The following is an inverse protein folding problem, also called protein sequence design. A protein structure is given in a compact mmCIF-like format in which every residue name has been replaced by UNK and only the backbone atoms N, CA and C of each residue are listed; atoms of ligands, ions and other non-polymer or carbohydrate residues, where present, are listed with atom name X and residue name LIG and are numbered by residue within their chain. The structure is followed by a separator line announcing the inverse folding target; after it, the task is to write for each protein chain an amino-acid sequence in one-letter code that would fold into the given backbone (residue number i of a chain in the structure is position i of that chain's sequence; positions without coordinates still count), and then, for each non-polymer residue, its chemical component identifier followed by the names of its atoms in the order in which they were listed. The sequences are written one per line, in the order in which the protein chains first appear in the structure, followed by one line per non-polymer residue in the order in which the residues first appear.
data_IF_049629083730
#
_entry.id   IF_049629083730
#
_cell.length_a   1.000
_cell.length_b   1.000
_cell.length_c   1.000
_cell.angle_alpha   90.00
_cell.angle_beta   90.00
_cell.angle_gamma   90.00
#
_symmetry.space_group_name_H-M   'P 1'
#
loop_
_entity.id
_entity.type
_entity.pdbx_description
1 polymer ?
#
# COMPACT_ATOMS: atom_id res chain seq x y z
N UNK A 1 -53.55 19.18 10.43
CA UNK A 1 -53.10 18.64 8.99
C UNK A 1 -53.55 19.59 7.86
N UNK A 2 -54.15 20.66 7.96
CA UNK A 2 -54.28 21.79 7.04
C UNK A 2 -53.09 22.78 6.66
N UNK A 3 -52.11 22.91 7.83
CA UNK A 3 -51.64 23.97 7.17
C UNK A 3 -50.07 23.35 6.71
N UNK A 4 -50.31 22.07 6.69
CA UNK A 4 -49.30 20.88 5.91
C UNK A 4 -49.60 20.95 4.09
N UNK A 5 -50.85 21.02 4.43
CA UNK A 5 -51.38 20.94 2.84
C UNK A 5 -50.97 22.34 2.17
N UNK A 6 -51.46 23.10 2.85
CA UNK A 6 -51.42 24.88 2.13
C UNK A 6 -50.08 25.15 1.78
N UNK A 7 -49.16 24.67 2.49
CA UNK A 7 -47.22 25.04 2.55
C UNK A 7 -46.51 23.78 2.18
N UNK A 8 -47.10 22.72 1.50
CA UNK A 8 -46.89 21.05 0.52
C UNK A 8 -45.58 22.06 -0.48
N UNK A 9 -45.76 22.85 -1.07
CA UNK A 9 -44.62 23.11 -2.18
C UNK A 9 -43.58 24.03 -1.52
N UNK A 10 -44.06 24.66 -0.84
CA UNK A 10 -42.97 25.77 0.02
C UNK A 10 -41.77 24.75 0.89
N UNK A 11 -42.70 23.42 1.56
CA UNK A 11 -42.01 22.38 2.61
C UNK A 11 -40.77 21.96 1.70
N UNK A 12 -41.61 21.64 0.26
CA UNK A 12 -40.97 20.78 -0.73
C UNK A 12 -39.52 21.49 -0.95
N UNK A 13 -39.26 22.79 -1.19
CA UNK A 13 -38.59 23.40 -1.67
C UNK A 13 -37.62 23.76 -0.56
N UNK A 14 -37.86 23.99 0.87
CA UNK A 14 -36.83 24.24 1.46
C UNK A 14 -36.10 23.02 2.24
N UNK A 15 -36.92 21.07 1.68
CA UNK A 15 -36.49 20.10 2.13
C UNK A 15 -35.29 20.04 1.00
N UNK A 16 -35.05 20.76 -0.55
CA UNK A 16 -34.46 20.09 -1.42
C UNK A 16 -32.93 20.92 -0.88
N UNK A 17 -32.40 21.99 -0.24
CA UNK A 17 -30.96 21.33 0.05
C UNK A 17 -30.74 20.68 0.85
N UNK A 18 -31.46 20.16 1.61
CA UNK A 18 -31.23 18.90 2.87
C UNK A 18 -30.76 17.91 2.23
N UNK A 19 -32.61 17.09 1.36
CA UNK A 19 -32.44 15.89 0.82
C UNK A 19 -31.26 15.66 -0.32
N UNK A 20 -30.51 16.98 -1.16
CA UNK A 20 -29.58 16.91 -2.24
C UNK A 20 -28.03 16.75 -0.92
N UNK A 21 -27.56 17.53 -0.09
CA UNK A 21 -26.60 17.60 1.28
C UNK A 21 -26.68 16.33 1.59
N UNK A 22 -27.60 15.47 1.85
CA UNK A 22 -27.48 13.99 2.61
C UNK A 22 -27.60 13.04 1.07
N UNK A 23 -27.92 13.21 -0.28
CA UNK A 23 -27.55 12.35 -1.25
C UNK A 23 -26.27 12.84 -1.47
N UNK A 24 -25.65 13.78 -1.70
CA UNK A 24 -24.39 14.26 -1.83
C UNK A 24 -23.15 13.69 -1.16
N UNK A 25 -23.48 13.48 0.35
CA UNK A 25 -22.74 12.68 1.26
C UNK A 25 -22.61 11.50 1.18
N UNK A 26 -24.03 10.92 1.00
CA UNK A 26 -23.93 9.06 0.82
C UNK A 26 -23.22 8.89 -0.65
N UNK A 27 -23.54 9.17 -1.65
CA UNK A 27 -23.10 8.90 -3.06
C UNK A 27 -21.43 9.52 -2.51
N UNK A 28 -21.08 10.26 -1.83
CA UNK A 28 -19.51 10.16 -1.61
C UNK A 28 -18.91 9.58 -1.31
N UNK A 29 -20.08 9.01 0.10
CA UNK A 29 -19.63 7.99 0.97
C UNK A 29 -19.41 6.40 0.19
N UNK A 30 -20.28 6.43 -0.57
CA UNK A 30 -20.56 5.12 -1.29
C UNK A 30 -19.73 4.88 -2.58
N UNK A 31 -19.03 6.19 -3.21
CA UNK A 31 -17.83 6.04 -4.16
C UNK A 31 -16.69 5.81 -3.94
N UNK A 32 -16.62 6.30 -2.44
CA UNK A 32 -15.30 6.29 -1.33
C UNK A 32 -15.06 5.14 -1.11
N UNK A 33 -16.41 3.71 -1.01
CA UNK A 33 -15.86 2.87 -0.08
C UNK A 33 -16.02 1.68 -1.71
N UNK A 34 -16.52 2.10 -2.58
CA UNK A 34 -16.17 0.99 -4.01
C UNK A 34 -15.15 1.61 -4.52
N UNK A 35 -14.50 2.44 -4.23
CA UNK A 35 -12.69 2.27 -4.74
C UNK A 35 -11.94 1.33 -3.94
N UNK A 36 -12.35 0.84 -2.91
CA UNK A 36 -11.38 0.09 -2.13
C UNK A 36 -11.84 -1.40 -1.95
N UNK A 37 -13.52 -1.35 -2.18
CA UNK A 37 -13.88 -2.65 -2.31
C UNK A 37 -14.79 -2.99 -2.96
N UNK A 38 -15.20 -4.16 -3.33
CA UNK A 38 -14.11 -5.75 -3.14
C UNK A 38 -13.15 -5.68 -3.48
N UNK A 39 -12.05 -6.13 -2.29
CA UNK A 39 -10.61 -6.51 -3.11
C UNK A 39 -10.41 -7.67 -3.86
N UNK A 40 -11.53 -8.62 -4.10
CA UNK A 40 -11.27 -9.60 -5.26
C UNK A 40 -13.10 -8.82 -6.11
N UNK A 41 -12.66 -9.42 -7.85
CA UNK A 41 -13.65 -9.27 -8.31
C UNK A 41 -15.35 -10.32 -8.23
N UNK A 42 -16.12 -9.40 -7.50
CA UNK A 42 -17.43 -10.00 -7.41
C UNK A 42 -18.66 -9.56 -8.16
N UNK A 43 -18.97 -10.66 -8.77
CA UNK A 43 -20.04 -10.84 -9.50
C UNK A 43 -20.00 -11.84 -11.01
N UNK A 44 -20.89 -11.96 -12.12
CA UNK A 44 -20.15 -12.83 -13.11
C UNK A 44 -19.43 -12.55 -14.02
N UNK A 45 -18.18 -13.40 -13.84
CA UNK A 45 -17.29 -13.15 -14.72
C UNK A 45 -17.77 -12.96 -16.75
N UNK A 46 -17.68 -11.98 -17.77
CA UNK A 46 -16.51 -11.13 -17.34
C UNK A 46 -17.27 -10.03 -17.39
N UNK A 47 -18.58 -9.47 -17.76
CA UNK A 47 -19.04 -8.54 -18.03
C UNK A 47 -20.08 -8.01 -16.64
N UNK A 48 -20.30 -8.84 -15.36
CA UNK A 48 -21.50 -8.64 -14.52
C UNK A 48 -21.09 -8.27 -13.29
N UNK A 49 -20.06 -7.85 -12.88
CA UNK A 49 -19.51 -7.60 -11.53
C UNK A 49 -18.58 -6.49 -11.05
N UNK A 50 -18.41 -6.09 -9.80
CA UNK A 50 -17.48 -4.97 -9.18
C UNK A 50 -16.70 -5.55 -8.46
N UNK A 51 -15.62 -4.82 -8.49
CA UNK A 51 -14.35 -4.33 -8.04
C UNK A 51 -13.73 -3.13 -7.74
N UNK A 52 -13.08 -3.03 -6.23
CA UNK A 52 -12.04 -1.77 -6.19
C UNK A 52 -11.69 -1.37 -7.22
N UNK A 53 -11.31 0.11 -7.24
CA UNK A 53 -10.62 1.24 -8.75
C UNK A 53 -9.05 0.39 -8.26
N UNK A 54 -8.62 0.53 -7.02
CA UNK A 54 -7.37 0.43 -6.32
C UNK A 54 -6.94 -1.01 -6.32
N UNK A 55 -7.89 -2.20 -5.40
CA UNK A 55 -7.78 -3.60 -5.67
C UNK A 55 -7.15 -3.83 -7.09
N UNK A 56 -7.79 -3.57 -8.35
CA UNK A 56 -7.88 -3.61 -10.00
C UNK A 56 -6.49 -2.93 -10.52
N UNK A 57 -6.47 -1.95 -9.89
CA UNK A 57 -5.38 -1.37 -10.35
C UNK A 57 -4.04 -1.38 -9.65
N UNK A 58 -3.93 -2.95 -9.01
CA UNK A 58 -2.90 -2.47 -7.72
C UNK A 58 -1.80 -2.67 -8.52
N UNK A 59 -1.23 -3.64 -9.70
CA UNK A 59 0.01 -3.52 -10.35
C UNK A 59 0.42 -2.56 -11.22
N UNK A 60 -0.34 -2.05 -11.47
CA UNK A 60 0.01 -0.56 -12.17
C UNK A 60 0.21 0.84 -10.98
N UNK A 61 -0.39 0.79 -9.56
CA UNK A 61 -0.20 1.32 -8.93
C UNK A 61 0.93 1.10 -7.95
N UNK A 62 1.34 0.26 -8.14
CA UNK A 62 2.76 -0.80 -7.22
C UNK A 62 3.86 -0.12 -8.57
N UNK A 63 3.81 -0.47 -9.46
CA UNK A 63 4.55 -0.37 -10.61
C UNK A 63 5.27 0.64 -10.58
N UNK A 64 4.02 1.81 -10.49
CA UNK A 64 4.27 2.99 -10.78
C UNK A 64 4.79 4.08 -9.38
N UNK A 65 4.93 3.26 -8.18
CA UNK A 65 5.10 3.84 -6.99
C UNK A 65 6.67 3.50 -6.84
N UNK A 66 7.59 2.46 -7.27
CA UNK A 66 8.63 1.72 -7.05
C UNK A 66 9.38 2.71 -8.39
N UNK A 67 8.75 2.62 -9.56
CA UNK A 67 9.82 3.55 -10.60
C UNK A 67 10.14 4.86 -9.88
N UNK A 68 9.17 5.20 -9.52
CA UNK A 68 9.45 6.85 -8.81
C UNK A 68 10.43 6.72 -7.59
N UNK A 69 9.92 5.60 -6.26
CA UNK A 69 10.97 5.72 -5.81
C UNK A 69 12.52 5.24 -6.32
N UNK A 70 12.73 4.15 -6.71
CA UNK A 70 14.18 3.86 -7.39
C UNK A 70 15.01 4.78 -8.72
N UNK A 71 14.16 5.61 -8.94
CA UNK A 71 14.55 6.32 -9.58
C UNK A 71 15.02 7.82 -9.42
N UNK A 72 14.17 8.39 -8.53
CA UNK A 72 14.26 9.25 -7.94
C UNK A 72 14.23 9.77 -5.93
N UNK A 73 14.05 8.60 -5.80
CA UNK A 73 14.27 9.12 -4.11
C UNK A 73 15.22 7.58 -3.19
N UNK A 74 15.24 6.53 -3.73
CA UNK A 74 16.52 5.84 -3.14
C UNK A 74 17.33 4.60 -3.88
N UNK A 75 18.71 5.27 -3.75
CA UNK A 75 19.68 4.34 -4.07
C UNK A 75 19.80 3.02 -3.38
N UNK A 76 19.63 1.45 -3.67
CA UNK A 76 19.29 0.51 -3.10
C UNK A 76 20.91 0.24 -1.94
N UNK A 77 22.05 0.70 -2.94
CA UNK A 77 23.38 0.57 -2.59
C UNK A 77 22.91 1.43 -0.95
N UNK A 78 22.59 2.64 -1.19
CA UNK A 78 22.69 3.59 0.33
C UNK A 78 22.28 3.12 1.62
N UNK A 79 21.10 2.19 1.34
CA UNK A 79 20.36 1.44 2.14
C UNK A 79 21.42 0.02 2.51
N UNK A 80 21.74 -0.35 2.12
CA UNK A 80 22.86 -1.64 2.43
C UNK A 80 24.32 -0.81 3.33
N UNK A 81 24.74 -0.04 2.44
CA UNK A 81 25.63 0.68 3.30
C UNK A 81 25.82 0.92 4.68
N UNK A 82 24.57 1.22 5.15
CA UNK A 82 24.34 1.55 6.68
C UNK A 82 24.24 0.05 7.41
N UNK A 83 24.13 -1.16 6.97
CA UNK A 83 24.16 -1.90 7.35
C UNK A 83 25.62 -2.19 8.43
N UNK A 84 25.65 -2.65 9.46
CA UNK A 84 26.98 -2.95 10.16
C UNK A 84 27.22 -4.61 9.86
N UNK A 85 28.18 -5.25 9.24
CA UNK A 85 28.53 -6.13 9.26
C UNK A 85 29.22 -7.00 10.55
N UNK A 86 29.57 -6.38 11.57
CA UNK A 86 30.37 -6.22 12.74
C UNK A 86 28.99 -6.45 13.40
N UNK A 87 28.40 -5.85 13.62
CA UNK A 87 27.31 -5.66 14.35
C UNK A 87 26.57 -6.71 14.00
N UNK A 88 25.82 -7.24 13.02
CA UNK A 88 25.01 -8.36 12.43
C UNK A 88 25.86 -9.48 12.79
N UNK A 89 27.33 -9.89 12.82
CA UNK A 89 27.84 -11.21 13.22
C UNK A 89 27.69 -11.05 14.93
N UNK A 90 27.94 -10.35 15.65
CA UNK A 90 28.21 -10.42 16.75
C UNK A 90 26.35 -10.36 17.17
N UNK A 91 25.05 -9.88 16.70
CA UNK A 91 23.71 -10.37 17.03
C UNK A 91 23.81 -12.06 16.43
N UNK A 92 24.00 -12.61 15.53
CA UNK A 92 23.62 -13.55 15.31
C UNK A 92 24.38 -14.99 15.63
N UNK A 93 25.69 -14.61 16.34
CA UNK A 93 26.60 -15.00 16.56
C UNK A 93 25.63 -16.17 17.77
N UNK A 94 25.27 -15.37 18.97
CA UNK A 94 24.85 -16.70 19.44
C UNK A 94 23.62 -17.62 19.42
N UNK A 95 22.60 -17.13 18.10
CA UNK A 95 22.15 -18.06 17.75
C UNK A 95 22.53 -19.24 16.79
N UNK A 96 23.94 -18.60 15.94
CA UNK A 96 24.77 -19.79 15.19
C UNK A 96 25.29 -20.75 16.13
N UNK A 97 26.18 -20.00 17.65
CA UNK A 97 26.77 -21.31 18.18
C UNK A 97 25.89 -22.34 19.26
N UNK A 98 24.28 -22.09 18.94
CA UNK A 98 23.36 -22.84 19.28
C UNK A 98 23.22 -23.91 17.88
N UNK A 99 22.25 -23.23 16.98
CA UNK A 99 21.80 -24.01 15.87
C UNK A 99 22.98 -24.70 14.96
N UNK A 100 24.02 -24.21 14.78
CA UNK A 100 25.49 -24.91 14.68
C UNK A 100 25.71 -26.26 15.19
N UNK A 101 25.90 -26.07 15.85
CA UNK A 101 26.34 -27.20 16.43
C UNK A 101 24.93 -28.52 16.71
N UNK A 102 23.42 -28.33 16.43
CA UNK A 102 22.54 -29.32 16.85
C UNK A 102 22.47 -29.48 15.16
N UNK A 103 22.61 -28.82 14.40
CA UNK A 103 21.98 -29.55 13.29
C UNK A 103 23.64 -29.72 12.31
N UNK A 104 25.29 -29.79 12.76
CA UNK A 104 25.66 -30.48 12.81
C UNK A 104 25.74 -32.17 13.36
N UNK A 105 25.24 -32.17 14.47
CA UNK A 105 25.37 -33.54 14.87
C UNK A 105 23.82 -34.49 14.52
N UNK A 106 22.72 -33.88 14.37
CA UNK A 106 21.81 -34.06 13.27
C UNK A 106 22.37 -34.81 11.74
N UNK A 107 23.01 -34.11 11.21
CA UNK A 107 23.73 -34.61 9.96
C UNK A 107 24.39 -35.67 10.53
N UNK A 108 25.20 -35.63 11.20
CA UNK A 108 25.95 -37.32 11.87
C UNK A 108 25.29 -38.02 12.36
N UNK A 109 24.11 -37.90 12.49
CA UNK A 109 23.53 -39.03 12.81
C UNK A 109 22.55 -39.96 11.69
N UNK A 110 21.90 -39.07 10.67
CA UNK A 110 21.85 -39.27 9.43
C UNK A 110 22.42 -39.89 8.08
N UNK A 111 23.97 -39.91 8.73
CA UNK A 111 24.61 -40.66 7.50
C UNK A 111 24.69 -41.82 7.93
N UNK A 112 25.26 -42.48 6.73
CA UNK A 112 25.50 -43.87 6.68
C UNK A 112 26.44 -45.06 8.04
N UNK A 113 25.81 -45.87 8.67
CA UNK A 113 26.32 -46.20 9.80
C UNK A 113 27.58 -46.64 10.03
N UNK A 114 28.05 -46.89 8.95
CA UNK A 114 29.99 -47.38 8.85
C UNK A 114 30.55 -46.24 8.43
N UNK A 115 30.32 -45.02 8.04
CA UNK A 115 31.32 -43.52 7.96
C UNK A 115 30.77 -43.23 9.75
N UNK A 116 29.02 -43.06 10.81
CA UNK A 116 29.20 -42.84 11.44
C UNK A 116 29.81 -43.58 12.85
N UNK A 117 30.22 -44.51 12.69
CA UNK A 117 31.14 -45.06 13.73
C UNK A 117 32.45 -44.74 13.54
N UNK A 118 32.99 -44.26 12.22
CA UNK A 118 34.48 -43.69 12.66
C UNK A 118 34.43 -42.21 12.74
N UNK A 119 33.29 -41.53 13.06
CA UNK A 119 32.88 -40.11 13.77
C UNK A 119 32.97 -40.06 14.69
N UNK A 120 32.00 -41.02 15.43
CA UNK A 120 31.95 -41.36 16.96
C UNK A 120 33.29 -40.54 17.91
N UNK A 121 32.47 -40.10 19.03
CA UNK A 121 33.57 -39.38 19.84
C UNK A 121 34.41 -38.25 19.68
N UNK A 122 35.86 -38.80 19.62
CA UNK A 122 36.54 -37.36 19.25
C UNK A 122 36.29 -36.65 17.92
N UNK A 123 35.95 -37.63 17.00
CA UNK A 123 36.36 -36.71 16.05
C UNK A 123 34.80 -36.06 15.09
N UNK A 124 33.86 -36.36 15.82
CA UNK A 124 32.69 -35.89 16.33
C UNK A 124 32.67 -34.59 16.27
N UNK A 125 32.89 -34.33 17.95
CA UNK A 125 33.38 -33.41 18.77
C UNK A 125 34.24 -32.04 17.73
N UNK A 126 35.06 -32.46 17.37
CA UNK A 126 36.38 -32.11 16.28
C UNK A 126 35.37 -31.34 15.25
N UNK A 127 34.86 -32.19 14.50
CA UNK A 127 34.57 -31.53 13.25
C UNK A 127 33.25 -30.24 13.24
N UNK A 128 32.35 -31.00 14.39
CA UNK A 128 31.40 -29.70 15.07
C UNK A 128 32.42 -28.24 15.55
N UNK A 129 33.22 -28.26 16.44
CA UNK A 129 33.84 -27.37 16.11
C UNK A 129 34.49 -26.46 15.51
N UNK A 130 35.11 -27.29 14.10
CA UNK A 130 35.65 -26.83 12.87
C UNK A 130 34.61 -26.32 12.20
N UNK A 131 33.15 -26.27 12.38
CA UNK A 131 31.85 -26.15 11.76
C UNK A 131 31.62 -25.05 11.96
N UNK A 132 31.72 -24.87 13.46
CA UNK A 132 31.09 -24.06 14.41
C UNK A 132 32.61 -23.27 14.15
N UNK A 133 33.28 -22.79 14.23
CA UNK A 133 34.17 -21.60 13.98
C UNK A 133 34.38 -21.23 12.87
N UNK A 134 34.51 -22.01 11.36
CA UNK A 134 33.42 -21.70 9.68
C UNK A 134 32.96 -20.84 10.04
N UNK A 135 31.92 -21.17 11.02
CA UNK A 135 30.47 -20.41 10.71
C UNK A 135 30.38 -19.16 11.75
N UNK A 136 31.47 -18.75 12.58
CA UNK A 136 31.26 -17.05 13.06
C UNK A 136 31.77 -16.15 12.21
N UNK A 137 32.72 -16.41 11.00
CA UNK A 137 32.45 -15.22 10.30
C UNK A 137 32.35 -15.56 9.13
N UNK A 138 30.91 -16.24 9.06
CA UNK A 138 30.53 -16.75 7.74
C UNK A 138 29.28 -15.44 7.21
N UNK A 139 28.60 -14.89 8.62
CA UNK A 139 27.10 -14.00 8.35
C UNK A 139 28.12 -12.57 8.04
N UNK A 140 29.16 -12.41 8.48
CA UNK A 140 30.18 -11.19 8.29
C UNK A 140 30.36 -10.90 6.25
N UNK A 141 30.90 -12.46 6.33
CA UNK A 141 31.64 -12.56 5.00
C UNK A 141 30.53 -12.49 4.17
N UNK A 142 28.76 -12.93 4.18
CA UNK A 142 27.96 -12.78 3.50
C UNK A 142 27.44 -11.51 3.29
N UNK A 143 27.37 -11.10 4.44
CA UNK A 143 26.82 -9.22 4.41
C UNK A 143 27.77 -8.20 3.82
N UNK A 144 28.97 -8.98 4.26
CA UNK A 144 30.46 -8.04 2.55
C UNK A 144 29.94 -8.47 1.59
N UNK A 145 29.57 -9.23 1.44
CA UNK A 145 29.83 -10.25 -0.38
C UNK A 145 28.17 -9.59 -0.88
N UNK A 146 26.99 -9.22 0.03
CA UNK A 146 25.79 -8.91 -0.40
C UNK A 146 26.08 -7.14 -0.34
N UNK A 147 26.60 -6.64 0.42
CA UNK A 147 27.22 -4.49 0.08
C UNK A 147 28.00 -4.38 -1.61
N UNK A 148 28.61 -5.51 -1.53
CA UNK A 148 29.38 -5.51 -2.79
C UNK A 148 28.86 -5.64 -4.25
N UNK A 149 27.88 -6.41 -3.82
CA UNK A 149 26.67 -7.38 -5.15
C UNK A 149 25.38 -6.83 -4.98
N UNK A 150 24.74 -5.89 -4.21
CA UNK A 150 23.70 -5.36 -3.94
C UNK A 150 22.57 -5.83 -4.97
N UNK A 151 22.53 -5.11 -6.40
CA UNK A 151 21.74 -5.67 -7.81
C UNK A 151 21.70 -6.40 -8.23
N UNK A 152 22.59 -7.84 -7.89
CA UNK A 152 22.95 -9.37 -8.01
C UNK A 152 22.22 -9.89 -7.25
N UNK A 153 21.76 -9.35 -5.81
CA UNK A 153 21.31 -10.11 -4.77
C UNK A 153 20.20 -9.95 -4.44
N UNK A 154 19.40 -8.74 -4.61
CA UNK A 154 18.61 -7.85 -3.77
C UNK A 154 17.54 -6.96 -5.21
N UNK A 155 16.48 -7.20 -5.75
CA UNK A 155 15.36 -6.86 -6.30
C UNK A 155 14.24 -6.28 -5.60
N UNK A 156 14.52 -4.92 -5.61
CA UNK A 156 13.49 -3.99 -4.77
C UNK A 156 12.18 -3.94 -5.31
N UNK A 157 12.28 -3.84 -6.89
CA UNK A 157 10.82 -3.69 -7.42
C UNK A 157 10.32 -5.02 -7.51
N UNK A 158 10.74 -6.25 -7.65
CA UNK A 158 10.11 -7.36 -7.16
C UNK A 158 9.64 -7.31 -6.17
N UNK A 159 10.42 -7.53 -5.12
CA UNK A 159 10.24 -7.10 -3.92
C UNK A 159 9.04 -6.30 -3.76
N UNK A 160 8.65 -5.13 -3.72
CA UNK A 160 7.52 -4.06 -3.37
C UNK A 160 6.22 -5.17 -4.66
N UNK A 161 6.62 -5.08 -5.75
CA UNK A 161 5.28 -5.87 -6.94
C UNK A 161 4.89 -7.27 -5.76
N UNK A 162 5.80 -8.16 -5.00
CA UNK A 162 5.26 -9.32 -4.61
C UNK A 162 4.14 -9.08 -3.52
N UNK A 163 5.06 -8.03 -2.66
CA UNK A 163 4.32 -7.49 -1.20
C UNK A 163 3.11 -6.59 -1.32
N UNK A 164 2.67 -6.03 -2.65
CA UNK A 164 2.06 -4.73 -3.32
C UNK A 164 0.57 -5.80 -3.90
N UNK A 165 1.17 -6.77 -4.89
CA UNK A 165 0.29 -7.56 -5.52
C UNK A 165 -0.64 -8.76 -5.75
N UNK A 166 -1.32 -9.32 -6.37
CA UNK A 166 -2.11 -11.16 -6.27
C UNK A 166 -2.48 -10.80 -4.86
N UNK A 167 -1.86 -11.91 -3.86
CA UNK A 167 -2.53 -11.96 -2.56
C UNK A 167 -2.47 -11.06 -1.57
N UNK A 168 -1.51 -10.17 -2.10
CA UNK A 168 -1.31 -9.19 -0.96
C UNK A 168 -2.02 -7.72 -1.80
N UNK A 169 -2.97 -7.97 -2.23
CA UNK A 169 -3.45 -6.44 -2.66
C UNK A 169 -3.61 -5.82 -1.29
N UNK A 170 -4.69 -6.51 -0.65
CA UNK A 170 -5.21 -5.74 0.38
C UNK A 170 -3.95 -4.74 1.07
N UNK A 171 -2.71 -4.94 1.06
CA UNK A 171 -1.81 -4.31 1.40
C UNK A 171 -1.84 -2.95 0.87
N UNK A 172 -1.71 -2.51 -0.64
CA UNK A 172 -1.88 -1.14 -1.34
C UNK A 172 -3.07 -0.55 -1.15
N UNK A 173 -4.23 -1.47 -0.65
CA UNK A 173 -5.74 -0.79 -0.25
C UNK A 173 -5.14 -0.09 1.37
N UNK A 174 -4.32 -0.43 2.11
CA UNK A 174 -4.26 -0.31 3.43
C UNK A 174 -3.57 0.72 3.51
N UNK A 175 -2.61 0.99 2.50
CA UNK A 175 -1.72 2.00 2.26
C UNK A 175 -2.57 3.33 2.20
N UNK A 176 -3.10 2.80 0.76
CA UNK A 176 -4.16 4.02 0.24
C UNK A 176 -5.12 4.85 1.47
N UNK A 177 -5.75 4.17 1.98
CA UNK A 177 -7.05 4.14 2.83
C UNK A 177 -6.62 4.91 4.45
N UNK A 178 -4.75 4.37 4.97
CA UNK A 178 -4.36 5.09 5.85
C UNK A 178 -3.61 6.24 5.59
N UNK A 179 -3.21 6.49 4.18
CA UNK A 179 -2.76 7.48 3.87
C UNK A 179 -3.33 8.97 3.92
N UNK A 180 -4.84 8.83 2.81
CA UNK A 180 -5.61 9.30 2.64
C UNK A 180 -6.95 9.74 3.15
N UNK A 181 -7.19 8.82 4.77
CA UNK A 181 -8.02 8.99 5.65
C UNK A 181 -8.63 10.43 5.35
N UNK A 182 -7.61 11.13 6.10
CA UNK A 182 -8.14 12.50 6.46
C UNK A 182 -8.83 13.12 5.21
N UNK A 183 -8.49 13.11 3.85
CA UNK A 183 -8.78 13.45 2.61
C UNK A 183 -10.20 12.98 2.14
N UNK A 184 -10.35 11.22 2.72
CA UNK A 184 -11.75 10.89 2.70
C UNK A 184 -12.68 12.01 3.40
N UNK A 185 -12.22 11.60 4.53
CA UNK A 185 -13.35 12.56 5.38
C UNK A 185 -13.43 13.97 4.95
N UNK A 186 -12.72 14.70 4.58
CA UNK A 186 -12.98 15.65 3.79
C UNK A 186 -13.99 15.78 2.21
N UNK A 187 -14.02 14.62 2.04
CA UNK A 187 -14.44 14.41 0.54
C UNK A 187 -15.73 14.25 1.18
N UNK A 188 -16.01 13.46 1.90
CA UNK A 188 -17.51 12.73 2.91
C UNK A 188 -18.10 14.32 3.36
N UNK A 189 -17.43 15.08 3.97
CA UNK A 189 -18.17 16.32 4.52
C UNK A 189 -18.34 17.44 3.56
N UNK A 190 -17.48 17.59 2.64
CA UNK A 190 -17.53 18.50 1.34
C UNK A 190 -18.80 18.11 0.32
N UNK A 191 -19.05 16.79 0.46
CA UNK A 191 -20.78 16.19 -0.27
C UNK A 191 -21.82 16.78 0.38
N UNK A 192 -21.79 17.04 1.75
CA UNK A 192 -22.63 17.56 2.18
C UNK A 192 -22.91 19.01 2.29
N UNK A 193 -21.88 19.76 2.23
CA UNK A 193 -22.01 21.21 1.80
C UNK A 193 -22.35 21.25 0.30
N UNK A 194 -21.72 21.17 -0.66
CA UNK A 194 -21.65 20.83 -1.99
C UNK A 194 -23.50 20.42 -2.58
N UNK A 195 -23.27 19.55 -2.00
CA UNK A 195 -24.62 18.51 -2.15
C UNK A 195 -25.93 20.05 -2.07
N UNK A 196 -26.07 20.43 -0.69
CA UNK A 196 -26.76 21.51 -0.42
C UNK A 196 -27.02 22.85 -1.51
N UNK A 197 -25.36 23.34 -1.34
CA UNK A 197 -25.49 24.63 -1.94
C UNK A 197 -26.25 23.89 -3.52
N UNK A 198 -25.69 22.61 -4.12
CA UNK A 198 -26.47 22.97 -5.40
C UNK A 198 -28.13 22.26 -4.99
N UNK A 199 -28.90 22.12 -3.88
CA UNK A 199 -29.84 22.00 -3.77
C UNK A 199 -30.93 23.26 -3.58
N UNK A 200 -30.27 24.15 -3.51
CA UNK A 200 -30.17 25.74 -3.56
C UNK A 200 -30.97 26.24 -4.75
N UNK A 201 -29.24 25.63 -6.08
CA UNK A 201 -29.21 26.19 -7.24
C UNK A 201 -30.81 25.36 -7.95
N UNK A 202 -31.10 24.30 -7.58
CA UNK A 202 -31.98 23.28 -7.79
C UNK A 202 -33.36 23.77 -7.15
N UNK A 203 -33.85 24.03 -6.24
CA UNK A 203 -34.80 24.81 -6.05
C UNK A 203 -35.52 26.16 -6.57
N UNK A 204 -34.70 26.97 -6.99
CA UNK A 204 -33.95 27.85 -7.58
C UNK A 204 -34.58 27.78 -9.06
N UNK A 205 -34.15 26.69 -9.92
CA UNK A 205 -34.41 26.38 -11.01
C UNK A 205 -35.61 25.54 -11.38
N UNK A 206 -36.57 25.09 -10.19
CA UNK A 206 -37.95 24.29 -9.94
C UNK A 206 -38.55 25.63 -9.92
N UNK A 207 -38.39 26.53 -9.27
CA UNK A 207 -39.61 27.85 -9.69
C UNK A 207 -39.35 28.42 -11.42
N UNK A 208 -38.67 27.72 -12.08
CA UNK A 208 -38.36 28.51 -13.74
C UNK A 208 -39.38 26.93 -14.27
N UNK A 209 -38.76 25.60 -14.01
CA UNK A 209 -39.19 24.91 -14.90
C UNK A 209 -39.64 24.05 -13.73
N UNK A 210 -40.97 24.25 -13.74
CA UNK A 210 -41.20 22.42 -12.06
C UNK A 210 -41.58 21.54 -13.20
N UNK A 211 -40.67 20.57 -13.92
CA UNK A 211 -41.49 19.48 -14.68
C UNK A 211 -40.80 18.10 -13.92
N UNK A 212 -41.14 17.30 -13.99
CA UNK A 212 -40.71 15.72 -13.12
C UNK A 212 -39.59 15.51 -14.14
N UNK A 213 -39.66 15.65 -15.02
CA UNK A 213 -38.18 14.74 -15.88
C UNK A 213 -37.21 15.71 -15.77
N UNK A 214 -37.19 16.89 -15.13
CA UNK A 214 -35.79 17.74 -15.47
C UNK A 214 -35.58 17.30 -13.58
N UNK A 215 -36.07 16.91 -12.78
CA UNK A 215 -35.30 16.45 -11.31
C UNK A 215 -33.75 15.28 -11.84
N UNK A 216 -34.18 14.19 -12.67
CA UNK A 216 -33.13 13.30 -13.15
C UNK A 216 -32.28 13.70 -14.20
N UNK A 217 -32.42 15.09 -15.14
CA UNK A 217 -31.34 15.64 -15.59
C UNK A 217 -30.40 16.11 -14.51
N UNK A 218 -31.27 17.70 -13.94
CA UNK A 218 -30.86 18.16 -13.23
C UNK A 218 -29.79 17.08 -11.84
N UNK A 219 -30.14 16.32 -11.06
CA UNK A 219 -29.33 15.06 -10.57
C UNK A 219 -28.60 14.47 -10.90
N UNK A 220 -28.06 14.32 -12.40
CA UNK A 220 -27.14 13.99 -13.54
C UNK A 220 -26.29 14.97 -13.30
N UNK A 221 -26.37 16.12 -13.85
CA UNK A 221 -25.68 17.72 -13.93
C UNK A 221 -25.15 17.90 -12.58
N UNK A 222 -25.87 18.43 -11.60
CA UNK A 222 -25.52 18.27 -10.00
C UNK A 222 -24.52 17.62 -9.52
N UNK A 223 -24.48 16.09 -9.55
CA UNK A 223 -23.66 14.94 -9.25
C UNK A 223 -22.57 14.93 -10.40
N UNK A 224 -22.34 15.56 -10.92
CA UNK A 224 -21.08 15.40 -12.19
C UNK A 224 -20.58 16.27 -11.76
N UNK A 225 -21.17 17.92 -11.84
CA UNK A 225 -20.47 19.22 -10.81
C UNK A 225 -20.06 18.97 -9.86
N UNK A 226 -20.82 18.58 -8.68
CA UNK A 226 -20.46 18.18 -7.54
C UNK A 226 -19.27 17.61 -7.50
N UNK A 227 -19.02 16.13 -8.43
CA UNK A 227 -17.93 15.65 -8.01
C UNK A 227 -16.38 16.30 -8.77
N UNK A 228 -16.41 16.53 -9.86
CA UNK A 228 -15.85 17.52 -10.51
C UNK A 228 -15.14 18.44 -9.32
N UNK A 229 -16.14 19.54 -8.97
CA UNK A 229 -15.22 20.48 -8.05
C UNK A 229 -15.01 19.61 -6.72
N UNK A 230 -15.44 18.83 -6.41
CA UNK A 230 -14.63 18.02 -4.89
C UNK A 230 -13.09 17.37 -5.52
N UNK A 231 -13.77 16.41 -6.24
CA UNK A 231 -11.88 16.15 -7.18
C UNK A 231 -10.86 17.09 -7.19
N UNK A 232 -11.79 18.15 -7.76
CA UNK A 232 -10.25 19.38 -8.60
C UNK A 232 -10.02 20.63 -6.95
N UNK A 233 -10.80 20.37 -5.97
CA UNK A 233 -10.24 21.01 -4.71
C UNK A 233 -9.21 19.69 -4.25
N UNK A 234 -9.40 18.99 -4.28
CA UNK A 234 -8.51 18.06 -3.85
C UNK A 234 -7.13 17.85 -4.17
N UNK A 235 -6.88 17.67 -5.55
CA UNK A 235 -5.85 17.34 -6.17
C UNK A 235 -5.15 18.72 -7.13
N UNK A 236 -6.12 19.74 -7.48
CA UNK A 236 -5.52 21.03 -7.73
C UNK A 236 -5.87 22.41 -7.36
N UNK A 237 -4.97 23.48 -7.28
CA UNK A 237 -3.51 23.47 -8.07
C UNK A 237 -2.80 22.45 -7.85
N UNK A 238 -1.94 22.05 -8.52
CA UNK A 238 -0.43 21.52 -8.00
C UNK A 238 0.81 22.47 -7.05
N UNK A 239 0.66 23.67 -7.68
CA UNK A 239 1.53 24.42 -7.22
C UNK A 239 0.61 25.48 -6.27
N UNK A 240 0.96 26.10 -5.09
CA UNK A 240 0.24 27.35 -4.49
C UNK A 240 -0.22 28.23 -5.72
N UNK A 241 -1.63 28.85 -5.87
CA UNK A 241 -1.93 30.16 -6.52
C UNK A 241 -2.31 30.79 -5.31
N UNK A 242 -1.74 32.42 -5.69
CA UNK A 242 -2.62 33.34 -4.99
C UNK A 242 -3.72 34.11 -5.53
N UNK A 243 -4.69 34.13 -5.25
CA UNK A 243 -5.65 35.11 -5.90
C UNK A 243 -5.99 35.74 -4.53
N UNK A 244 -5.31 37.19 -4.61
CA UNK A 244 -5.39 37.83 -3.80
C UNK A 244 -4.54 37.64 -2.81
N UNK A 245 -5.34 38.04 -1.39
CA UNK A 245 -4.42 37.61 -0.10
C UNK A 245 -4.65 36.04 0.37
N UNK A 246 -5.64 35.68 -0.20
CA UNK A 246 -5.48 33.93 -0.18
C UNK A 246 -4.96 33.51 -1.23
N UNK A 247 -4.09 32.20 -0.24
CA UNK A 247 -3.28 31.23 -0.83
C UNK A 247 -4.25 30.02 -0.87
N UNK A 248 -4.09 29.68 -2.42
CA UNK A 248 -5.22 27.76 -2.51
C UNK A 248 -4.63 27.33 -2.93
N UNK A 249 -4.23 26.11 -2.83
CA UNK A 249 -3.25 24.73 -2.67
C UNK A 249 -4.29 23.13 -2.81
N UNK A 250 -4.22 22.41 -3.93
CA UNK A 250 -5.09 21.25 -3.91
C UNK A 250 -4.97 20.41 -2.13
N UNK A 251 -6.04 20.14 -1.57
CA UNK A 251 -5.56 19.98 0.05
C UNK A 251 -4.30 18.42 0.05
N UNK A 252 -4.98 17.84 -0.57
CA UNK A 252 -3.68 16.71 -0.09
C UNK A 252 -2.23 16.45 -0.66
N UNK A 253 -2.13 18.09 -1.44
CA UNK A 253 -0.90 18.76 -1.46
C UNK A 253 -0.23 19.42 -0.55
N UNK A 254 -1.43 20.20 -0.19
CA UNK A 254 -0.93 20.87 1.69
C UNK A 254 -0.34 20.21 2.24
N UNK A 255 -0.66 18.61 2.60
CA UNK A 255 -0.69 18.14 3.40
C UNK A 255 0.33 17.10 3.08
N UNK A 256 1.21 17.44 2.25
CA UNK A 256 2.30 16.67 1.50
C UNK A 256 3.13 15.97 2.52
N UNK A 257 3.73 16.40 3.48
CA UNK A 257 4.39 16.37 4.13
C UNK A 257 4.06 15.09 5.33
N UNK A 258 2.68 15.69 5.85
CA UNK A 258 2.09 14.54 6.57
C UNK A 258 2.08 13.07 5.50
N UNK A 259 1.46 13.28 4.41
CA UNK A 259 0.99 12.00 3.61
C UNK A 259 2.46 11.20 3.68
N UNK A 260 3.59 12.27 3.05
CA UNK A 260 4.48 11.33 2.96
C UNK A 260 5.49 10.53 4.30
N UNK A 261 5.19 10.91 5.27
CA UNK A 261 5.66 10.83 6.35
C UNK A 261 4.91 8.97 6.74
N UNK A 262 3.32 9.35 6.69
CA UNK A 262 2.45 8.26 6.66
C UNK A 262 3.22 7.26 5.83
N UNK A 263 3.02 7.45 4.04
CA UNK A 263 3.51 6.82 3.43
C UNK A 263 4.78 5.91 3.82
N UNK A 264 5.96 6.92 4.07
CA UNK A 264 6.95 6.12 4.78
C UNK A 264 7.21 5.11 5.70
N UNK A 265 6.64 5.29 6.79
CA UNK A 265 6.04 4.63 8.30
C UNK A 265 5.90 3.21 7.63
N UNK A 266 4.19 3.54 6.72
CA UNK A 266 3.55 2.18 6.05
C UNK A 266 4.41 1.47 5.11
N UNK A 267 5.49 1.86 4.44
CA UNK A 267 6.44 1.17 3.32
C UNK A 267 7.43 0.65 4.20
N UNK A 268 7.63 1.36 5.46
CA UNK A 268 9.22 0.95 5.91
C UNK A 268 8.43 -0.58 7.03
N UNK A 269 7.26 -0.39 7.44
CA UNK A 269 6.83 -1.35 8.17
C UNK A 269 5.78 -2.59 7.34
N UNK A 270 5.41 -2.49 6.30
CA UNK A 270 4.76 -3.48 5.92
C UNK A 270 5.92 -4.02 4.65
N UNK A 271 6.62 -3.08 3.50
CA UNK A 271 7.68 -3.76 2.71
C UNK A 271 8.38 -3.81 2.81
N UNK A 272 9.38 -2.89 3.29
CA UNK A 272 10.83 -2.61 3.80
C UNK A 272 11.02 -3.28 4.87
N UNK A 273 10.80 -4.54 5.24
CA UNK A 273 11.06 -4.58 6.52
C UNK A 273 12.56 -5.68 6.77
N UNK A 274 12.82 -5.91 7.44
CA UNK A 274 14.21 -6.87 7.50
C UNK A 274 13.77 -8.37 7.25
N UNK A 275 13.01 -8.56 7.87
CA UNK A 275 11.95 -10.02 7.21
C UNK A 275 12.09 -10.38 5.86
N UNK A 276 11.31 -9.15 5.01
CA UNK A 276 11.16 -9.33 3.79
C UNK A 276 12.05 -9.27 2.82
N UNK A 277 12.86 -8.17 3.55
CA UNK A 277 14.63 -7.86 2.51
C UNK A 277 15.74 -8.97 2.33
N UNK A 278 15.40 -9.56 3.48
CA UNK A 278 16.07 -11.51 4.09
C UNK A 278 15.14 -12.15 3.21
N UNK A 279 14.49 -12.44 3.35
CA UNK A 279 13.69 -13.45 2.37
C UNK A 279 13.82 -12.91 0.60
N UNK A 280 13.84 -11.90 0.01
CA UNK A 280 14.11 -11.87 -1.18
C UNK A 280 15.53 -11.95 -1.28
N UNK A 281 16.63 -11.50 -0.61
CA UNK A 281 17.90 -12.01 -0.78
C UNK A 281 17.96 -13.89 -0.50
N UNK A 282 17.48 -14.24 0.13
CA UNK A 282 17.72 -15.69 0.51
C UNK A 282 16.76 -16.32 -0.65
N UNK A 283 15.69 -16.03 -1.42
CA UNK A 283 15.21 -16.48 -2.58
C UNK A 283 15.47 -16.29 -3.69
N UNK A 284 16.55 -15.48 -3.96
CA UNK A 284 17.09 -15.31 -4.80
C UNK A 284 19.02 -15.83 -4.89
N UNK A 285 19.36 -15.86 -3.62
CA UNK A 285 20.24 -17.17 -3.77
C UNK A 285 19.70 -18.76 -3.48
N UNK A 286 18.88 -18.99 -2.93
CA UNK A 286 18.50 -20.02 -3.60
C UNK A 286 18.18 -20.70 -4.69
N UNK A 287 17.38 -20.19 -5.59
CA UNK A 287 17.09 -20.20 -6.96
C UNK A 287 18.37 -20.10 -7.71
N UNK A 288 19.29 -19.03 -7.80
CA UNK A 288 20.30 -19.25 -7.93
C UNK A 288 21.30 -20.54 -8.26
N UNK A 289 21.40 -21.36 -7.04
CA UNK A 289 22.04 -22.11 -6.14
C UNK A 289 21.66 -23.58 -7.19
N UNK A 290 19.99 -23.59 -7.56
CA UNK A 290 19.39 -24.57 -7.99
C UNK A 290 19.50 -24.68 -8.98
N UNK A 291 19.65 -23.55 -9.80
CA UNK A 291 19.69 -23.54 -11.33
C UNK A 291 21.33 -23.93 -11.43
N UNK A 292 22.39 -23.48 -10.86
CA UNK A 292 23.93 -23.49 -10.53
C UNK A 292 23.83 -25.60 -10.75
N UNK A 293 22.98 -25.74 -9.55
CA UNK A 293 23.03 -27.12 -9.38
C UNK A 293 22.79 -28.31 -10.22
N UNK A 294 21.37 -27.88 -11.47
CA UNK A 294 20.87 -28.65 -12.54
C UNK A 294 21.69 -28.27 -13.14
N UNK A 295 22.59 -27.37 -13.63
CA UNK A 295 23.51 -27.13 -15.03
C UNK A 295 24.92 -27.74 -14.56
N UNK A 296 25.63 -28.34 -13.60
CA UNK A 296 26.61 -29.24 -12.98
C UNK A 296 26.13 -30.35 -13.40
#
# INVERSE_FOLDING_TARGET
MEFLNTHKELLGILMMPITYGFVGWFTNVVALKMTFYPLEFVGIPPYLGWQGIVPRKSQKLALKSVNIMTERLIKVEDFFSKVDPDQLEAEFQPVLNRLVPEAAREIVHHINPALRSKLEGKEEERIIEEVRKKSEHTVKNIMIQVKENVSSVFNFKSLVLRKLTGPNVKRIVDIFQEVGSKEFKFIEHCGWYLGGAMGILQALAWNLFPYWWTLPIQGVIVGYITNWVALTMIFRPLYEKKIGPVRYRGLFLKRQEDVSRKYSNVFATQVLTARNVLEEILYKRAARTLVETIQA
#
